data_IF_923234230463
#
_entry.id   IF_923234230463
#
_cell.length_a   1.000
_cell.length_b   1.000
_cell.length_c   1.000
_cell.angle_alpha   90.00
_cell.angle_beta   90.00
_cell.angle_gamma   90.00
#
_symmetry.space_group_name_H-M   'P 1'
#
loop_
_entity.id
_entity.type
_entity.pdbx_description
1 polymer ?
#
# COMPACT_ATOMS: atom_id res chain seq x y z
N UNK A 1 -27.94 20.05 -0.78
CA UNK A 1 -26.92 20.26 -0.76
C UNK A 1 -26.13 21.08 -1.05
N UNK A 2 -24.89 21.74 -0.04
CA UNK A 2 -24.19 22.79 0.55
C UNK A 2 -22.91 22.24 0.35
N UNK A 3 -21.77 23.66 0.52
CA UNK A 3 -20.88 23.38 0.07
C UNK A 3 -20.39 22.42 1.28
N UNK A 4 -20.92 22.60 2.80
CA UNK A 4 -20.60 21.55 4.10
C UNK A 4 -21.23 20.50 3.99
N UNK A 5 -22.40 19.75 3.56
CA UNK A 5 -22.77 18.69 2.98
C UNK A 5 -21.13 18.21 2.16
N UNK A 6 -21.00 18.75 0.91
CA UNK A 6 -20.40 17.97 0.32
C UNK A 6 -18.74 17.90 1.36
N UNK A 7 -18.62 18.79 1.91
CA UNK A 7 -16.97 18.68 2.19
C UNK A 7 -17.26 17.47 2.96
N UNK A 8 -18.31 17.40 4.13
CA UNK A 8 -18.34 16.37 5.23
C UNK A 8 -18.48 14.95 4.23
N UNK A 9 -19.20 14.70 3.41
CA UNK A 9 -18.92 13.86 2.44
C UNK A 9 -17.36 13.33 2.27
N UNK A 10 -16.73 13.81 2.11
CA UNK A 10 -15.56 13.93 1.16
C UNK A 10 -14.76 13.43 2.21
N UNK A 11 -14.55 14.11 3.29
CA UNK A 11 -13.74 13.84 4.80
C UNK A 11 -14.29 12.43 5.25
N UNK A 12 -15.50 11.88 4.98
CA UNK A 12 -15.68 10.70 5.71
C UNK A 12 -15.34 9.78 4.69
N UNK A 13 -15.33 9.53 3.21
CA UNK A 13 -14.97 8.69 2.00
C UNK A 13 -13.97 8.73 2.27
N UNK A 14 -12.87 10.13 2.42
CA UNK A 14 -11.36 9.87 2.51
C UNK A 14 -11.02 8.98 3.61
N UNK A 15 -11.47 9.11 4.77
CA UNK A 15 -11.36 8.43 6.26
C UNK A 15 -11.57 7.00 5.95
N UNK A 16 -12.74 6.93 5.51
CA UNK A 16 -13.47 4.95 5.20
C UNK A 16 -12.45 4.50 4.08
N UNK A 17 -11.83 4.80 3.10
CA UNK A 17 -10.70 4.41 2.56
C UNK A 17 -9.21 4.47 3.01
N UNK A 18 -9.51 5.16 3.90
CA UNK A 18 -7.73 4.67 4.44
C UNK A 18 -7.83 3.75 5.71
N UNK A 19 -8.65 3.83 6.40
CA UNK A 19 -9.34 3.10 7.30
C UNK A 19 -9.65 1.59 6.67
N UNK A 20 -9.82 1.15 5.55
CA UNK A 20 -9.84 -0.10 4.57
C UNK A 20 -8.66 -0.52 4.67
N UNK A 21 -7.92 0.34 4.00
CA UNK A 21 -6.33 -0.31 3.62
C UNK A 21 -5.32 -0.50 4.36
N UNK A 22 -6.26 0.14 6.08
CA UNK A 22 -4.96 0.15 6.84
C UNK A 22 -5.33 -1.80 7.59
N UNK A 23 -6.86 -1.94 7.89
CA UNK A 23 -7.70 -3.27 7.69
C UNK A 23 -7.09 -4.06 7.00
N UNK A 24 -6.94 -3.96 5.94
CA UNK A 24 -6.65 -4.62 4.75
C UNK A 24 -5.38 -5.45 5.07
N UNK A 25 -4.24 -4.33 5.17
CA UNK A 25 -2.91 -4.56 5.66
C UNK A 25 -3.02 -5.66 6.72
N UNK A 26 -3.55 -5.07 8.04
CA UNK A 26 -2.98 -5.74 9.34
C UNK A 26 -3.65 -7.09 9.00
N UNK A 27 -5.22 -7.68 8.36
CA UNK A 27 -5.42 -8.45 8.29
C UNK A 27 -4.70 -9.53 7.09
N UNK A 28 -3.99 -9.04 6.29
CA UNK A 28 -3.19 -9.38 5.36
C UNK A 28 -1.67 -10.08 6.46
N UNK A 29 -1.16 -9.54 6.90
CA UNK A 29 -0.03 -9.42 7.94
C UNK A 29 -0.35 -10.24 8.67
N UNK A 30 -1.34 -10.42 9.70
CA UNK A 30 -1.67 -11.46 10.56
C UNK A 30 -1.91 -13.00 9.74
N UNK A 31 -2.28 -13.29 8.57
CA UNK A 31 -2.13 -14.54 7.64
C UNK A 31 -0.67 -14.80 7.21
N UNK A 32 0.13 -14.55 7.82
CA UNK A 32 1.59 -15.20 7.79
C UNK A 32 1.65 -16.24 8.85
N UNK A 33 1.39 -17.35 8.74
CA UNK A 33 1.21 -17.80 9.87
C UNK A 33 1.78 -19.31 9.67
N UNK A 34 2.93 -19.37 8.79
CA UNK A 34 3.55 -20.40 8.54
C UNK A 34 4.93 -20.35 8.28
N UNK A 35 5.87 -20.70 9.85
CA UNK A 35 7.21 -20.75 9.41
C UNK A 35 7.77 -21.53 8.11
N UNK A 36 7.91 -21.02 7.07
CA UNK A 36 8.70 -21.86 5.79
C UNK A 36 10.35 -22.05 5.63
N UNK A 37 10.62 -22.82 6.49
CA UNK A 37 11.94 -22.84 6.41
C UNK A 37 12.90 -22.75 4.93
N UNK A 38 12.00 -22.67 4.42
CA UNK A 38 12.91 -23.02 2.68
C UNK A 38 12.32 -21.35 1.97
N UNK A 39 12.98 -20.98 1.15
CA UNK A 39 12.85 -19.59 -0.09
C UNK A 39 11.58 -19.79 -0.96
N UNK A 40 11.12 -19.40 -1.11
CA UNK A 40 9.85 -19.61 -2.33
C UNK A 40 10.59 -19.41 -3.60
N UNK A 41 11.45 -18.54 -4.00
CA UNK A 41 12.14 -18.20 -4.86
C UNK A 41 12.81 -19.14 -5.58
N UNK A 42 13.85 -19.35 -4.53
CA UNK A 42 15.31 -19.89 -4.33
C UNK A 42 15.83 -20.95 -3.59
N UNK A 43 14.68 -21.96 -3.01
CA UNK A 43 14.70 -23.14 -2.32
C UNK A 43 15.85 -23.00 -0.81
N UNK A 44 16.45 -21.78 -1.21
CA UNK A 44 17.33 -22.22 0.28
C UNK A 44 16.57 -21.79 1.00
N UNK A 45 17.47 -22.65 2.17
CA UNK A 45 16.96 -22.30 4.05
C UNK A 45 16.92 -20.85 4.58
N UNK A 46 16.01 -20.77 4.77
CA UNK A 46 15.56 -19.49 5.29
C UNK A 46 16.10 -18.78 7.11
N UNK A 47 17.30 -18.25 7.16
CA UNK A 47 18.19 -17.93 8.56
C UNK A 47 17.24 -18.28 9.39
N UNK A 48 17.43 -18.25 11.12
CA UNK A 48 16.57 -18.52 12.52
C UNK A 48 16.45 -16.94 12.42
N UNK A 49 17.50 -16.05 12.46
CA UNK A 49 17.66 -14.64 12.65
C UNK A 49 16.60 -13.72 12.10
N UNK A 50 16.34 -13.88 10.55
CA UNK A 50 15.15 -13.46 9.59
C UNK A 50 13.77 -14.06 10.05
N UNK A 51 13.66 -15.17 10.57
CA UNK A 51 12.25 -15.80 11.18
C UNK A 51 11.71 -14.99 12.38
N UNK A 52 12.72 -14.64 13.22
CA UNK A 52 12.67 -13.96 14.60
C UNK A 52 12.29 -12.65 14.50
N UNK A 53 13.08 -12.08 13.08
CA UNK A 53 12.64 -10.47 12.89
C UNK A 53 11.67 -10.16 11.88
N UNK A 54 11.04 -10.55 11.41
CA UNK A 54 9.97 -10.85 10.68
C UNK A 54 9.12 -12.50 10.85
N UNK A 55 8.33 -11.86 11.37
CA UNK A 55 7.46 -13.31 11.81
C UNK A 55 6.42 -13.74 10.34
N UNK A 56 7.24 -14.53 9.53
CA UNK A 56 5.89 -14.60 7.94
C UNK A 56 6.75 -14.09 6.56
N UNK A 57 8.32 -14.58 6.85
CA UNK A 57 8.75 -14.42 6.16
C UNK A 57 8.75 -15.79 5.13
N UNK A 58 8.58 -15.14 3.58
CA UNK A 58 8.78 -16.35 2.39
C UNK A 58 10.01 -16.11 1.54
N UNK A 59 10.45 -15.36 1.98
CA UNK A 59 11.77 -14.98 0.93
C UNK A 59 13.02 -14.72 2.19
N UNK A 60 14.31 -15.25 1.63
CA UNK A 60 16.19 -15.31 1.60
C UNK A 60 16.12 -14.02 1.88
N UNK A 61 17.24 -13.36 2.34
CA UNK A 61 17.74 -11.90 2.76
C UNK A 61 18.15 -11.61 1.03
N UNK A 62 18.96 -12.13 0.30
CA UNK A 62 19.20 -11.93 -1.20
C UNK A 62 17.71 -11.95 -1.71
N UNK A 63 17.00 -12.65 -1.70
CA UNK A 63 15.69 -12.53 -2.71
C UNK A 63 14.95 -11.28 -2.21
N UNK A 64 15.09 -11.13 -0.82
CA UNK A 64 13.56 -9.58 -0.69
C UNK A 64 15.04 -8.32 -1.14
N UNK A 65 16.10 -8.63 -0.82
CA UNK A 65 16.90 -7.38 -1.25
C UNK A 65 16.84 -6.98 -2.47
N UNK A 66 16.29 -8.05 -3.64
CA UNK A 66 16.19 -8.29 -5.10
C UNK A 66 15.08 -7.50 -5.49
N UNK A 67 13.99 -8.03 -4.68
CA UNK A 67 12.72 -7.27 -4.82
C UNK A 67 12.37 -6.37 -4.49
N UNK A 68 12.81 -5.58 -2.85
CA UNK A 68 12.93 -4.34 -2.79
C UNK A 68 13.79 -3.13 -3.69
N UNK A 69 14.45 -3.68 -4.10
CA UNK A 69 15.72 -2.90 -5.27
C UNK A 69 14.73 -2.91 -6.95
N UNK A 70 13.55 -3.71 -7.03
CA UNK A 70 12.73 -3.74 -8.54
C UNK A 70 11.66 -2.95 -7.99
N UNK A 71 11.15 -2.79 -6.55
CA UNK A 71 10.12 -2.42 -6.38
C UNK A 71 10.44 -0.74 -6.21
N UNK A 72 11.67 -0.58 -5.57
CA UNK A 72 12.27 0.87 -5.37
C UNK A 72 12.54 1.79 -6.08
N UNK A 73 12.88 1.15 -7.80
CA UNK A 73 12.28 1.97 -8.80
C UNK A 73 11.73 2.08 -8.96
N UNK A 74 10.28 1.55 -8.69
CA UNK A 74 9.00 1.44 -9.30
C UNK A 74 8.31 2.69 -8.62
N UNK A 75 8.63 2.55 -6.93
CA UNK A 75 8.37 3.70 -6.42
C UNK A 75 8.42 5.18 -6.19
N UNK A 76 9.76 5.12 -7.10
CA UNK A 76 10.47 6.54 -7.42
C UNK A 76 10.16 7.22 -8.90
N UNK A 77 9.37 6.22 -9.37
CA UNK A 77 8.62 6.39 -10.54
C UNK A 77 6.82 7.03 -10.88
N UNK A 78 6.26 7.23 -9.58
CA UNK A 78 5.01 7.89 -9.43
C UNK A 78 5.43 9.30 -9.12
N UNK A 79 5.84 9.88 -10.38
CA UNK A 79 5.81 11.20 -10.48
C UNK A 79 4.53 11.75 -10.83
N UNK A 80 3.85 12.16 -9.36
CA UNK A 80 2.44 13.00 -9.47
C UNK A 80 2.40 14.15 -10.48
N UNK A 81 2.51 13.40 -11.87
CA UNK A 81 2.09 14.61 -12.76
C UNK A 81 0.44 14.83 -12.84
N UNK A 82 0.67 15.85 -12.00
CA UNK A 82 -0.94 16.86 -11.40
C UNK A 82 -0.93 17.10 -13.05
N UNK A 83 -1.47 16.95 -13.50
CA UNK A 83 -2.69 17.71 -14.07
C UNK A 83 -4.09 18.45 -13.42
N UNK A 84 -3.68 18.82 -12.89
CA UNK A 84 -4.95 19.90 -12.27
C UNK A 84 -5.66 19.94 -13.04
N UNK A 85 -6.67 19.31 -13.58
CA UNK A 85 -7.63 19.94 -14.68
C UNK A 85 -9.40 19.52 -14.10
N UNK A 86 -9.70 19.38 -13.08
CA UNK A 86 -10.95 19.61 -11.92
C UNK A 86 -11.34 20.45 -10.82
N UNK A 87 -10.73 22.05 -11.57
CA UNK A 87 -11.65 23.11 -10.91
C UNK A 87 -11.89 24.30 -11.55
N UNK A 88 -12.96 24.36 -12.45
CA UNK A 88 -13.24 25.17 -13.09
C UNK A 88 -14.56 25.12 -14.15
N UNK A 89 -15.74 24.40 -13.08
CA UNK A 89 -17.31 23.55 -13.67
C UNK A 89 -18.50 24.20 -13.85
N UNK A 90 -18.29 24.58 -12.60
CA UNK A 90 -19.35 25.05 -11.44
C UNK A 90 -19.94 26.89 -11.45
N UNK A 91 -18.85 27.72 -12.48
CA UNK A 91 -19.28 29.00 -12.49
C UNK A 91 -19.47 29.78 -13.29
N UNK A 92 -20.18 28.60 -14.38
CA UNK A 92 -20.84 28.67 -15.50
C UNK A 92 -22.56 28.11 -15.75
N UNK A 93 -23.15 28.89 -14.50
CA UNK A 93 -24.67 29.06 -14.74
C UNK A 93 -25.57 29.25 -14.26
N UNK A 94 -25.00 30.88 -13.86
CA UNK A 94 -25.71 31.83 -13.07
C UNK A 94 -26.31 32.32 -14.20
N UNK A 95 -27.66 32.62 -15.31
CA UNK A 95 -28.55 33.29 -15.77
C UNK A 95 -29.98 32.77 -15.75
#
# INVERSE_FOLDING_TARGET
MDIADLADRYIEDQLQSSLYRLQFCLRQGKRHGSKSQLCDDCGAHIPTARLEAVPGCKQCVSCAENLERRQAGYSRAVVFSGSYSVLDDHLYNIS
#
